data_IF_285980800172
#
_entry.id   IF_285980800172
#
_cell.length_a   1.000
_cell.length_b   1.000
_cell.length_c   1.000
_cell.angle_alpha   90.00
_cell.angle_beta   90.00
_cell.angle_gamma   90.00
#
_symmetry.space_group_name_H-M   'P 1'
#
loop_
_entity.id
_entity.type
_entity.pdbx_description
1 polymer ?
#
# COMPACT_ATOMS: atom_id res chain seq x y z
N UNK A 1 6.80 -5.94 0.83
CA UNK A 1 6.36 -5.76 -0.21
C UNK A 1 5.16 -4.46 0.53
N UNK A 2 4.54 -4.62 1.77
CA UNK A 2 4.31 -3.34 2.61
C UNK A 2 4.96 -2.19 3.06
N UNK A 3 5.97 -2.52 3.25
CA UNK A 3 7.24 -1.32 3.77
C UNK A 3 7.90 -0.90 2.25
N UNK A 4 8.04 -1.15 1.31
CA UNK A 4 8.27 -1.26 -0.25
C UNK A 4 7.23 0.08 -0.45
N UNK A 5 5.76 -0.12 -0.46
CA UNK A 5 4.80 0.23 -0.43
C UNK A 5 5.19 1.97 0.61
N UNK A 6 4.99 1.74 1.80
CA UNK A 6 5.40 2.53 2.96
C UNK A 6 6.27 3.53 2.33
N UNK A 7 7.10 3.62 1.71
CA UNK A 7 8.23 4.02 1.52
C UNK A 7 8.10 4.87 0.49
N UNK A 8 7.73 3.97 -0.84
CA UNK A 8 6.64 4.78 -1.85
C UNK A 8 5.84 5.64 -1.75
N UNK A 9 4.73 5.66 -0.24
CA UNK A 9 3.71 6.77 0.00
C UNK A 9 4.33 7.70 0.61
N UNK A 10 5.78 7.18 1.66
CA UNK A 10 6.40 8.81 2.65
C UNK A 10 6.96 9.52 0.85
N UNK A 11 7.00 8.88 -0.26
CA UNK A 11 7.76 9.70 -1.63
C UNK A 11 7.08 10.49 -1.81
N UNK A 12 5.52 9.94 -2.21
CA UNK A 12 4.52 10.27 -2.64
C UNK A 12 4.25 11.40 -2.40
N UNK A 13 3.80 11.36 -0.38
CA UNK A 13 2.96 12.56 -0.18
C UNK A 13 4.25 13.57 0.47
N UNK A 14 5.50 13.41 -0.17
CA UNK A 14 6.30 14.29 0.68
C UNK A 14 6.32 15.80 0.06
N UNK A 15 5.32 16.08 -1.06
CA UNK A 15 4.74 17.67 -1.41
C UNK A 15 4.14 18.33 -0.84
N UNK A 16 3.39 17.69 0.44
CA UNK A 16 2.54 18.48 1.44
C UNK A 16 3.39 19.81 2.47
N UNK A 17 2.80 20.59 2.43
CA UNK A 17 3.29 21.76 3.42
C UNK A 17 3.75 21.84 4.63
N UNK A 18 3.21 20.80 5.12
CA UNK A 18 3.21 20.59 6.83
C UNK A 18 4.39 19.39 7.25
N UNK A 19 5.46 20.22 7.50
CA UNK A 19 6.85 19.58 7.95
C UNK A 19 6.68 18.29 8.58
N UNK A 20 5.52 18.72 10.09
CA UNK A 20 5.43 18.43 10.89
C UNK A 20 4.72 16.91 10.54
N UNK A 21 3.70 17.03 9.70
CA UNK A 21 2.82 16.05 9.11
C UNK A 21 3.91 14.55 8.12
N UNK A 22 4.83 15.23 7.75
CA UNK A 22 6.16 14.34 6.89
C UNK A 22 6.79 13.59 7.85
N UNK A 23 6.86 14.83 9.20
CA UNK A 23 8.12 13.68 9.63
C UNK A 23 7.39 12.53 11.17
N UNK A 24 6.01 12.45 10.87
CA UNK A 24 5.05 11.37 11.52
C UNK A 24 5.18 10.12 10.06
N UNK A 25 5.34 10.19 9.21
CA UNK A 25 5.30 9.25 8.14
C UNK A 25 6.85 8.83 7.72
N UNK A 26 7.95 9.62 7.95
CA UNK A 26 8.86 9.20 8.03
C UNK A 26 9.69 8.64 9.27
N UNK A 27 10.51 7.57 8.88
CA UNK A 27 11.17 7.31 10.09
C UNK A 27 12.85 8.35 10.61
N UNK A 28 12.63 8.76 11.21
CA UNK A 28 14.05 9.51 11.68
C UNK A 28 15.45 8.88 11.53
N UNK A 29 16.49 8.88 11.10
CA UNK A 29 17.25 8.28 10.87
C UNK A 29 18.69 8.21 12.05
N UNK A 30 17.94 9.16 13.34
CA UNK A 30 18.88 9.24 14.25
C UNK A 30 18.77 8.05 15.21
N UNK A 31 18.24 6.87 14.75
CA UNK A 31 18.07 5.26 15.42
C UNK A 31 18.60 4.27 14.33
N UNK A 32 19.36 4.82 13.96
CA UNK A 32 20.04 3.85 13.12
C UNK A 32 21.16 2.60 13.38
N UNK A 33 21.54 2.83 14.42
CA UNK A 33 22.55 1.68 15.17
C UNK A 33 22.34 0.61 15.96
N UNK A 34 21.20 0.41 16.60
CA UNK A 34 20.23 -0.50 17.32
C UNK A 34 19.72 -1.70 17.08
N UNK A 35 19.52 -1.60 15.59
CA UNK A 35 19.27 -3.44 15.20
C UNK A 35 19.63 -3.84 14.75
N UNK A 36 20.74 -4.68 14.92
CA UNK A 36 21.76 -5.61 14.26
C UNK A 36 20.64 -7.05 14.52
N UNK A 37 19.41 -7.11 13.87
CA UNK A 37 18.74 -8.40 13.96
C UNK A 37 18.06 -8.36 12.57
N UNK A 38 18.38 -9.36 11.83
CA UNK A 38 17.85 -9.55 10.66
C UNK A 38 18.54 -8.67 9.09
N UNK A 39 19.66 -9.21 8.94
CA UNK A 39 20.25 -8.62 7.48
C UNK A 39 19.48 -9.17 6.38
N UNK A 40 18.01 -9.40 6.08
CA UNK A 40 17.52 -9.67 4.79
C UNK A 40 17.70 -7.97 4.13
N UNK A 41 18.20 -8.44 2.76
CA UNK A 41 18.20 -6.99 1.89
C UNK A 41 16.73 -6.56 1.85
N UNK A 42 16.31 -5.31 2.56
CA UNK A 42 15.24 -4.98 2.81
C UNK A 42 14.80 -4.27 1.21
N UNK A 43 13.86 -4.56 0.35
CA UNK A 43 13.64 -4.21 -0.76
C UNK A 43 13.74 -2.95 -1.28
N UNK A 44 13.19 -1.86 0.08
CA UNK A 44 13.80 -0.69 0.04
C UNK A 44 14.94 -0.25 -0.46
N UNK A 45 16.32 -0.99 0.00
CA UNK A 45 17.69 -1.07 -0.07
C UNK A 45 17.95 -1.54 -1.15
N UNK A 46 17.54 -2.35 -2.26
CA UNK A 46 17.42 -2.72 -3.05
C UNK A 46 17.03 -1.92 -4.48
N UNK A 47 16.04 -1.79 -4.43
CA UNK A 47 15.47 -0.94 -5.31
C UNK A 47 15.58 0.91 -5.28
N UNK A 48 15.58 1.84 -3.83
CA UNK A 48 16.60 2.96 -3.49
C UNK A 48 17.23 2.84 -4.65
N UNK A 49 17.31 3.54 -5.93
CA UNK A 49 18.41 4.29 -6.65
C UNK A 49 18.66 5.72 -5.58
N UNK A 50 18.73 5.96 -4.73
CA UNK A 50 18.44 7.30 -4.02
C UNK A 50 17.05 7.58 -3.57
N UNK A 51 16.44 7.23 -4.06
CA UNK A 51 14.98 8.09 -4.27
C UNK A 51 13.83 7.43 -2.97
N UNK A 52 13.49 6.19 -2.53
CA UNK A 52 13.09 5.65 -1.93
C UNK A 52 13.20 6.18 -0.23
N UNK A 53 11.82 6.37 0.62
CA UNK A 53 11.84 6.78 1.97
C UNK A 53 11.93 5.48 2.83
N UNK A 54 12.08 5.93 4.07
CA UNK A 54 11.96 4.51 5.00
C UNK A 54 10.35 5.04 5.48
N UNK A 55 9.80 4.41 5.74
CA UNK A 55 8.44 4.50 6.73
C UNK A 55 8.42 4.48 7.99
N UNK A 56 7.90 5.69 8.87
CA UNK A 56 8.20 5.40 10.27
C UNK A 56 6.92 4.30 10.60
N UNK A 57 7.06 3.96 12.20
CA UNK A 57 6.47 2.38 12.35
C UNK A 57 4.92 2.83 12.46
N UNK A 58 4.69 4.24 13.17
CA UNK A 58 3.28 4.74 12.87
C UNK A 58 2.25 4.30 11.62
N UNK A 59 3.08 4.91 10.39
CA UNK A 59 3.14 4.58 8.85
C UNK A 59 2.37 3.00 8.88
N UNK A 60 3.34 1.74 9.32
CA UNK A 60 3.66 0.81 9.45
C UNK A 60 2.12 -0.10 9.82
N UNK A 61 2.14 0.78 11.00
CA UNK A 61 0.98 0.17 11.83
C UNK A 61 -0.31 0.76 10.98
N UNK A 62 -0.86 1.64 10.65
CA UNK A 62 -1.63 1.92 9.45
C UNK A 62 -1.76 1.53 8.46
N UNK A 63 -0.88 0.99 7.58
CA UNK A 63 -0.93 0.51 6.69
C UNK A 63 -1.03 -1.20 6.73
N UNK A 64 -0.90 -1.33 8.10
CA UNK A 64 -1.25 -3.00 8.18
C UNK A 64 -2.32 -3.05 8.36
N UNK A 65 -3.51 -2.21 9.30
CA UNK A 65 -4.39 -2.48 9.71
C UNK A 65 -5.18 -1.71 8.43
N UNK A 66 -5.00 -1.08 7.33
CA UNK A 66 -5.47 -0.90 6.77
C UNK A 66 -5.37 -2.06 5.34
N UNK A 67 -4.60 -2.91 5.38
CA UNK A 67 -3.56 -4.09 4.34
C UNK A 67 -4.98 -5.14 4.76
N UNK A 68 -5.78 -5.33 6.46
CA UNK A 68 -6.86 -6.20 6.92
C UNK A 68 -8.15 -6.54 6.01
N UNK A 69 -8.20 -5.04 6.35
CA UNK A 69 -9.85 -4.20 5.52
C UNK A 69 -9.69 -4.23 3.81
N UNK A 70 -8.42 -3.90 3.33
CA UNK A 70 -8.02 -4.29 1.73
C UNK A 70 -8.50 -5.88 2.07
N UNK A 71 -7.51 -6.85 2.47
CA UNK A 71 -7.71 -8.32 2.20
C UNK A 71 -9.04 -8.90 2.54
N UNK A 72 -9.65 -8.59 3.46
CA UNK A 72 -11.43 -8.78 4.12
C UNK A 72 -12.34 -8.82 2.63
N UNK A 73 -11.96 -7.63 1.99
CA UNK A 73 -13.06 -7.37 1.01
C UNK A 73 -12.65 -7.42 -0.44
N UNK A 74 -11.71 -8.21 -0.48
CA UNK A 74 -10.99 -8.36 -1.91
C UNK A 74 -10.61 -10.19 -1.84
N UNK A 75 -10.34 -10.95 -0.81
CA UNK A 75 -10.32 -12.25 -0.83
C UNK A 75 -11.64 -13.19 -1.37
N UNK A 76 -12.45 -12.37 -1.39
CA UNK A 76 -14.15 -13.09 -1.97
C UNK A 76 -14.46 -12.57 -3.32
N UNK A 77 -15.39 -12.75 -3.84
CA UNK A 77 -15.81 -11.57 -5.39
C UNK A 77 -15.47 -10.31 -4.60
N UNK A 78 -14.94 -9.28 -5.59
CA UNK A 78 -15.03 -8.33 -5.63
C UNK A 78 -16.11 -7.49 -6.53
N UNK A 79 -16.64 -6.77 -5.56
CA UNK A 79 -18.37 -5.97 -5.41
C UNK A 79 -17.86 -4.70 -6.29
N UNK A 80 -18.53 -3.86 -6.96
CA UNK A 80 -18.74 -2.62 -7.85
C UNK A 80 -18.04 -1.75 -6.49
N UNK A 81 -18.79 -1.61 -5.31
CA UNK A 81 -18.91 -0.70 -4.14
C UNK A 81 -17.49 -0.89 -3.51
N UNK A 82 -16.27 -1.88 -4.02
CA UNK A 82 -15.23 -2.29 -2.67
C UNK A 82 -14.59 -1.21 -2.19
N UNK A 83 -14.37 -0.24 -2.80
CA UNK A 83 -13.72 0.77 -2.11
C UNK A 83 -14.32 1.84 -1.24
N UNK A 84 -16.09 1.93 -1.38
CA UNK A 84 -16.42 2.62 -0.48
C UNK A 84 -16.50 1.67 0.69
N UNK A 85 -16.92 0.30 0.52
CA UNK A 85 -16.93 -0.70 1.62
C UNK A 85 -15.83 -1.04 2.52
N UNK A 86 -14.24 -1.00 1.96
CA UNK A 86 -13.40 -0.92 2.08
C UNK A 86 -13.17 0.56 3.26
N UNK A 87 -13.54 1.62 3.03
CA UNK A 87 -13.44 2.78 3.44
C UNK A 87 -14.26 3.15 4.81
N UNK A 88 -15.44 2.65 4.66
CA UNK A 88 -16.77 2.60 5.88
C UNK A 88 -16.02 1.52 6.95
N UNK A 89 -15.56 0.42 7.13
CA UNK A 89 -15.24 -0.73 7.60
C UNK A 89 -13.90 -0.09 7.92
N UNK A 90 -13.11 0.41 7.93
CA UNK A 90 -11.97 1.25 8.00
C UNK A 90 -12.26 2.59 9.50
N UNK A 91 -13.13 3.17 8.63
CA UNK A 91 -13.51 4.27 9.88
C UNK A 91 -13.99 3.72 10.62
N UNK A 92 -14.70 2.76 11.02
CA UNK A 92 -15.53 2.04 12.38
C UNK A 92 -14.17 1.36 13.00
N UNK A 93 -13.13 1.13 12.64
CA UNK A 93 -12.13 0.63 13.50
C UNK A 93 -11.32 1.21 14.33
N UNK A 94 -11.63 1.24 15.62
CA UNK A 94 -11.06 2.30 16.86
C UNK A 94 -9.15 1.80 16.46
N UNK A 95 -9.21 0.55 16.13
CA UNK A 95 -7.36 0.39 16.07
C UNK A 95 -6.60 0.97 14.92
N UNK A 96 -7.37 1.22 13.89
CA UNK A 96 -7.16 1.99 12.51
C UNK A 96 -6.81 3.46 13.18
N UNK A 97 -8.01 3.93 13.61
CA UNK A 97 -8.30 5.44 14.38
C UNK A 97 -7.01 5.77 15.42
N UNK A 98 -6.71 4.80 16.05
CA UNK A 98 -5.37 4.81 17.09
C UNK A 98 -4.20 4.77 16.18
N UNK A 99 -4.34 4.59 14.90
CA UNK A 99 -2.84 4.72 14.15
C UNK A 99 -2.62 5.90 13.02
N UNK A 100 -3.41 6.48 13.59
CA UNK A 100 -3.59 7.69 12.46
C UNK A 100 -2.33 8.38 12.48
N UNK A 101 -1.80 8.98 11.23
CA UNK A 101 -0.33 10.04 10.88
C UNK A 101 -0.75 11.29 10.62
N UNK A 102 0.05 12.26 10.51
CA UNK A 102 -0.08 13.64 11.20
C UNK A 102 0.10 14.67 12.17
N UNK A 103 0.24 15.41 12.10
CA UNK A 103 0.19 16.86 13.27
C UNK A 103 -0.88 16.97 14.18
N UNK A 104 -1.21 17.66 15.07
CA UNK A 104 -2.05 17.54 15.80
C UNK A 104 -3.63 18.58 15.01
N UNK A 105 -3.29 19.14 14.22
CA UNK A 105 -4.24 20.04 13.06
C UNK A 105 -4.36 19.11 11.92
N UNK A 106 -3.56 18.38 11.54
CA UNK A 106 -3.51 17.63 10.06
C UNK A 106 -4.42 16.27 9.97
N UNK A 107 -3.84 15.63 11.24
CA UNK A 107 -4.06 14.15 11.21
C UNK A 107 -5.44 13.25 10.70
N UNK A 108 -6.09 14.24 10.86
CA UNK A 108 -7.25 13.69 10.13
C UNK A 108 -7.24 13.61 8.42
N UNK A 109 -6.91 14.22 7.86
CA UNK A 109 -6.82 14.74 6.85
C UNK A 109 -5.42 13.77 6.33
N UNK A 110 -4.38 13.86 6.91
CA UNK A 110 -3.39 13.39 6.65
C UNK A 110 -3.34 11.67 6.23
N UNK A 111 -4.14 11.22 7.38
CA UNK A 111 -4.38 9.43 7.44
C UNK A 111 -5.30 9.39 6.20
N UNK A 112 -6.24 10.64 5.90
CA UNK A 112 -7.47 9.84 5.19
C UNK A 112 -6.38 9.83 3.38
N UNK A 113 -5.75 10.66 3.27
CA UNK A 113 -5.09 11.12 2.11
C UNK A 113 -4.19 9.60 2.08
N UNK A 114 -3.46 9.22 3.33
CA UNK A 114 -2.25 7.87 3.59
C UNK A 114 -3.24 6.72 2.95
N UNK A 115 -4.47 6.67 3.40
CA UNK A 115 -5.47 5.38 3.18
C UNK A 115 -6.47 5.45 2.01
N UNK A 116 -6.94 6.50 1.25
CA UNK A 116 -7.19 6.99 0.38
C UNK A 116 -6.39 6.47 -0.75
N UNK A 117 -4.85 6.44 -1.12
CA UNK A 117 -4.14 6.60 -1.95
C UNK A 117 -3.41 4.71 -1.97
N UNK A 118 -3.76 4.18 -0.07
CA UNK A 118 -3.45 3.17 -0.24
C UNK A 118 -4.19 1.96 -0.76
N UNK A 119 -5.37 2.09 -0.52
CA UNK A 119 -6.10 1.64 -0.89
C UNK A 119 -6.43 1.00 -2.50
N UNK A 120 -6.10 2.60 -2.70
CA UNK A 120 -6.32 2.63 -4.46
C UNK A 120 -5.13 1.58 -5.39
N UNK A 121 -3.85 2.05 -5.13
CA UNK A 121 -2.83 1.05 -4.74
C UNK A 121 -2.97 -0.19 -4.71
N UNK A 122 -3.68 -0.49 -3.81
CA UNK A 122 -4.02 -2.10 -3.60
C UNK A 122 -5.03 -2.94 -4.67
N UNK A 123 -5.89 -1.95 -4.37
CA UNK A 123 -7.05 -2.52 -5.70
C UNK A 123 -6.59 -2.04 -7.09
N UNK A 124 -5.71 -1.66 -7.39
CA UNK A 124 -4.78 -1.04 -8.95
C UNK A 124 -4.07 -2.32 -8.86
N UNK A 125 -3.41 -2.69 -7.63
CA UNK A 125 -2.60 -4.07 -7.79
C UNK A 125 -3.38 -5.50 -8.06
N UNK A 126 -4.59 -5.57 -7.21
CA UNK A 126 -5.20 -6.84 -7.32
C UNK A 126 -6.07 -6.71 -8.36
N UNK A 127 -6.55 -5.90 -9.13
CA UNK A 127 -7.01 -6.16 -10.56
C UNK A 127 -6.33 -6.52 -11.26
N UNK A 128 -5.32 -6.02 -11.74
CA UNK A 128 -4.05 -6.49 -12.64
C UNK A 128 -3.43 -7.67 -12.16
N UNK A 129 -3.46 -8.10 -11.22
CA UNK A 129 -3.16 -9.59 -10.92
C UNK A 129 -4.34 -10.50 -11.66
N UNK A 130 -5.43 -10.26 -11.19
CA UNK A 130 -6.54 -11.15 -11.75
C UNK A 130 -6.93 -11.03 -13.53
N UNK A 131 -6.66 -9.56 -13.90
CA UNK A 131 -6.90 -9.67 -15.15
C UNK A 131 -5.67 -10.38 -16.19
N UNK A 132 -4.52 -10.74 -15.42
CA UNK A 132 -3.42 -11.28 -15.76
C UNK A 132 -3.67 -12.40 -15.63
N UNK A 133 -4.37 -13.22 -14.83
CA UNK A 133 -4.51 -14.61 -14.42
C UNK A 133 -5.65 -15.04 -15.36
N UNK A 134 -6.79 -14.35 -15.80
CA UNK A 134 -7.65 -14.12 -16.44
C UNK A 134 -7.30 -14.21 -17.92
N UNK A 135 -6.00 -13.61 -18.56
CA UNK A 135 -5.75 -13.90 -19.59
C UNK A 135 -4.86 -14.66 -19.76
N UNK A 136 -4.23 -15.51 -18.98
CA UNK A 136 -3.20 -16.93 -18.95
C UNK A 136 -4.73 -17.74 -19.09
N UNK A 137 -5.50 -17.84 -18.60
CA UNK A 137 -6.39 -18.84 -18.68
C UNK A 137 -7.42 -18.96 -20.45
N UNK A 138 -7.14 -17.82 -20.82
CA UNK A 138 -7.87 -17.69 -21.87
C UNK A 138 -6.84 -18.02 -23.12
N UNK A 139 -5.73 -17.59 -22.68
CA UNK A 139 -4.41 -18.29 -23.65
C UNK A 139 -4.65 -19.68 -23.45
N UNK A 140 -4.80 -20.47 -22.48
CA UNK A 140 -4.46 -21.80 -22.59
C UNK A 140 -5.59 -22.32 -23.18
N UNK A 141 -6.92 -21.81 -22.67
CA UNK A 141 -8.15 -22.49 -23.66
C UNK A 141 -8.45 -21.67 -25.15
N UNK A 142 -7.69 -21.23 -25.68
CA UNK A 142 -7.81 -20.95 -27.18
C UNK A 142 -7.23 -22.06 -27.89
N UNK A 143 -7.96 -22.24 -28.29
CA UNK A 143 -7.91 -23.33 -29.57
C UNK A 143 -6.37 -23.13 -30.81
N UNK A 144 -5.44 -23.83 -31.10
CA UNK A 144 -4.62 -23.61 -32.16
C UNK A 144 -5.01 -23.42 -33.01
N UNK A 145 -5.30 -22.69 -33.69
CA UNK A 145 -6.17 -22.22 -34.76
C UNK A 145 -4.66 -22.52 -35.47
N UNK A 146 -5.18 -23.75 -36.00
CA UNK A 146 -4.42 -24.86 -36.96
C UNK A 146 -4.11 -23.93 -38.45
N UNK A 147 -3.19 -23.10 -38.70
CA UNK A 147 -3.21 -22.88 -40.64
C UNK A 147 -3.82 -23.67 -41.05
N UNK A 148 -4.13 -23.48 -41.74
CA UNK A 148 -5.02 -24.14 -43.03
C UNK A 148 -4.01 -24.35 -44.37
N UNK A 149 -3.16 -25.14 -44.47
CA UNK A 149 -3.15 -25.74 -45.58
C UNK A 149 -3.90 -24.90 -47.25
N UNK A 150 -3.36 -24.58 -47.70
CA UNK A 150 -3.65 -24.15 -49.61
C UNK A 150 -2.80 -24.22 -50.09
#
# INVERSE_FOLDING_TARGET
ILEYLGGYIVHKLRGGECVSCFATLERSDDNLENSATDKMPDLISIKSHGGLKRPSQQLMRLLRLAESHVKQHTDSAVGCSVYTDIVDTALLDENLLSACVGCKEHYVQKTAEVLHFFIRCRLHFYSREKNKKYNEVTRRSAPASGGRKQ
#
